data_IF_059337369116
#
_entry.id   IF_059337369116
#
_cell.length_a   1.000
_cell.length_b   1.000
_cell.length_c   1.000
_cell.angle_alpha   90.00
_cell.angle_beta   90.00
_cell.angle_gamma   90.00
#
_symmetry.space_group_name_H-M   'P 1'
#
loop_
_entity.id
_entity.type
_entity.pdbx_description
1 polymer ?
#
# COMPACT_ATOMS: atom_id res chain seq x y z
N UNK A 1 -31.59 40.03 27.25
CA UNK A 1 -30.22 41.72 27.07
C UNK A 1 -29.08 41.44 26.40
N UNK A 2 -29.29 42.03 25.12
CA UNK A 2 -28.47 41.66 24.19
C UNK A 2 -26.97 42.46 24.00
N UNK A 3 -26.18 43.23 23.54
CA UNK A 3 -25.89 42.44 21.97
C UNK A 3 -24.95 42.16 21.45
N UNK A 4 -24.63 41.32 20.34
CA UNK A 4 -23.94 41.57 19.09
C UNK A 4 -22.55 43.06 19.05
N UNK A 5 -21.93 41.96 18.08
CA UNK A 5 -20.79 43.00 17.79
C UNK A 5 -20.01 42.56 16.62
N UNK A 6 -20.44 42.71 15.09
CA UNK A 6 -19.88 42.40 13.95
C UNK A 6 -18.49 43.41 13.82
N UNK A 7 -18.04 42.16 13.20
CA UNK A 7 -16.40 43.10 12.41
C UNK A 7 -16.22 42.92 11.11
N UNK A 8 -16.83 43.40 10.06
CA UNK A 8 -16.04 43.55 8.61
C UNK A 8 -15.04 43.98 8.39
N UNK A 9 -14.04 43.62 7.65
CA UNK A 9 -13.06 44.40 7.59
C UNK A 9 -12.72 43.98 5.46
N UNK A 10 -13.21 44.94 5.16
CA UNK A 10 -13.26 44.66 3.96
C UNK A 10 -11.57 45.35 3.22
N UNK A 11 -11.99 44.47 1.65
CA UNK A 11 -10.59 44.64 0.46
C UNK A 11 -10.00 46.21 0.19
N UNK A 12 -9.05 46.63 -0.24
CA UNK A 12 -8.76 46.90 -1.41
C UNK A 12 -7.92 46.23 -2.34
N UNK A 13 -8.53 46.68 -3.77
CA UNK A 13 -8.23 45.92 -4.82
C UNK A 13 -6.75 46.86 -5.30
N UNK A 14 -6.14 46.63 -6.06
CA UNK A 14 -4.99 47.72 -6.39
C UNK A 14 -4.87 46.80 -7.37
N UNK A 15 -5.55 47.87 -8.99
CA UNK A 15 -4.93 47.21 -10.00
C UNK A 15 -3.79 48.74 -10.47
N UNK A 16 -3.08 48.27 -11.34
CA UNK A 16 -1.61 48.87 -12.14
C UNK A 16 -1.74 48.29 -13.64
N UNK A 17 -2.33 49.50 -14.50
CA UNK A 17 -2.32 48.85 -15.71
C UNK A 17 -0.73 49.94 -16.26
N UNK A 18 -0.17 49.64 -16.60
CA UNK A 18 0.99 50.30 -17.75
C UNK A 18 1.34 49.83 -19.03
N UNK A 19 0.56 50.66 -19.91
CA UNK A 19 0.60 50.70 -21.65
C UNK A 19 2.12 51.62 -21.56
N UNK A 20 3.06 51.25 -22.61
CA UNK A 20 3.64 51.62 -23.57
C UNK A 20 4.27 50.59 -24.63
N UNK A 21 3.89 51.51 -25.70
CA UNK A 21 3.97 51.35 -27.33
C UNK A 21 5.37 51.86 -27.54
N UNK A 22 5.56 51.69 -28.76
CA UNK A 22 6.69 52.30 -30.03
C UNK A 22 7.66 50.93 -30.58
N UNK A 23 7.11 50.99 -31.86
CA UNK A 23 7.98 51.31 -33.28
C UNK A 23 9.01 50.66 -33.51
N UNK A 24 9.12 49.83 -34.54
CA UNK A 24 9.78 49.76 -35.70
C UNK A 24 11.74 49.80 -35.66
N UNK A 25 12.07 48.84 -36.16
CA UNK A 25 13.14 48.83 -37.56
C UNK A 25 13.00 47.68 -37.95
N UNK A 26 13.26 47.12 -38.85
CA UNK A 26 13.77 46.17 -40.05
C UNK A 26 15.42 46.17 -39.83
N UNK A 27 16.10 44.45 -39.80
CA UNK A 27 17.18 44.56 -40.97
C UNK A 27 17.00 42.62 -40.95
N UNK A 28 16.79 42.07 -41.74
CA UNK A 28 17.19 40.97 -42.11
C UNK A 28 18.71 40.36 -42.13
N UNK A 29 18.51 39.24 -41.42
CA UNK A 29 20.08 38.72 -41.55
C UNK A 29 20.05 37.18 -41.43
N UNK A 30 19.54 36.48 -42.30
CA UNK A 30 19.59 34.56 -42.67
C UNK A 30 20.51 34.37 -41.82
N UNK A 31 20.55 33.68 -40.92
CA UNK A 31 21.19 32.24 -39.72
C UNK A 31 20.55 31.59 -39.50
N UNK A 32 20.87 30.30 -40.86
CA UNK A 32 19.96 28.87 -39.80
C UNK A 32 20.62 28.54 -39.18
N UNK A 33 19.84 28.69 -37.59
CA UNK A 33 20.36 28.29 -36.76
C UNK A 33 19.63 26.66 -36.55
N UNK A 34 20.40 25.68 -36.87
CA UNK A 34 19.83 24.15 -36.56
C UNK A 34 19.73 23.95 -34.77
N UNK A 35 18.63 24.45 -34.62
CA UNK A 35 17.87 24.21 -33.15
C UNK A 35 17.85 22.72 -32.98
N UNK A 36 18.90 22.38 -32.30
CA UNK A 36 18.64 21.04 -31.68
C UNK A 36 18.04 21.16 -30.62
N UNK A 37 16.64 20.50 -30.84
CA UNK A 37 15.91 20.27 -29.59
C UNK A 37 15.83 19.52 -28.71
N UNK A 38 16.89 19.70 -28.00
CA UNK A 38 17.78 18.75 -26.97
C UNK A 38 16.22 18.76 -25.78
N UNK A 39 15.51 17.65 -25.84
CA UNK A 39 14.21 17.52 -25.26
C UNK A 39 15.21 16.76 -24.39
N UNK A 40 15.52 17.43 -22.73
CA UNK A 40 15.73 17.05 -21.47
C UNK A 40 15.19 16.23 -21.40
N UNK A 41 15.09 14.63 -21.46
CA UNK A 41 13.96 13.66 -20.84
C UNK A 41 14.08 13.49 -19.29
N UNK A 42 13.10 14.23 -18.61
CA UNK A 42 12.91 14.71 -17.38
C UNK A 42 12.71 13.53 -16.89
N UNK A 43 13.67 13.07 -15.81
CA UNK A 43 13.56 11.48 -15.40
C UNK A 43 11.85 10.90 -15.06
N UNK A 44 11.55 9.94 -15.43
CA UNK A 44 10.52 9.59 -15.60
C UNK A 44 9.94 9.03 -14.31
N UNK A 45 8.56 9.37 -13.48
CA UNK A 45 9.15 8.52 -12.31
C UNK A 45 7.45 8.08 -13.00
N UNK A 46 7.49 6.50 -12.03
CA UNK A 46 6.75 5.88 -12.01
C UNK A 46 6.16 5.63 -10.10
N UNK A 47 4.35 6.08 -10.38
CA UNK A 47 4.27 6.59 -9.17
C UNK A 47 2.95 5.41 -8.94
N UNK A 48 3.32 4.47 -7.21
CA UNK A 48 2.60 3.10 -7.48
C UNK A 48 1.80 3.37 -5.68
N UNK A 49 0.64 2.69 -6.04
CA UNK A 49 -0.68 2.81 -4.96
C UNK A 49 -0.22 1.60 -4.24
N UNK A 50 0.45 1.74 -3.11
CA UNK A 50 0.55 -0.15 -2.87
C UNK A 50 -0.22 -0.01 -1.29
N UNK A 51 -0.32 -1.19 -1.07
CA UNK A 51 -1.42 -1.61 0.25
C UNK A 51 -0.33 -1.62 1.45
N UNK A 52 -0.75 -1.17 2.27
CA UNK A 52 0.49 -1.10 3.25
C UNK A 52 0.98 -2.34 4.10
N UNK A 53 0.61 -3.35 3.66
CA UNK A 53 1.55 -4.95 3.98
C UNK A 53 2.89 -4.97 3.37
N UNK A 54 2.59 -4.27 1.79
CA UNK A 54 4.19 -4.31 1.09
C UNK A 54 5.19 -3.24 1.69
N UNK A 55 4.90 -2.55 2.83
CA UNK A 55 6.10 -1.71 3.43
C UNK A 55 6.97 -1.94 3.49
N UNK A 56 7.10 -3.48 3.78
CA UNK A 56 8.56 -3.85 4.37
C UNK A 56 9.40 -4.74 3.00
N UNK A 57 8.55 -5.27 2.36
CA UNK A 57 8.73 -5.46 1.31
C UNK A 57 9.40 -5.23 -0.16
N UNK A 58 8.46 -4.04 -0.73
CA UNK A 58 8.53 -3.28 -1.85
C UNK A 58 9.58 -2.45 -1.71
N UNK A 59 10.13 -1.91 -0.94
CA UNK A 59 11.28 -1.52 -1.71
C UNK A 59 12.96 -2.95 -1.91
N UNK A 60 12.40 -3.63 -1.47
CA UNK A 60 13.30 -4.64 -1.80
C UNK A 60 13.31 -5.45 -3.38
N UNK A 61 11.75 -5.47 -3.29
CA UNK A 61 11.41 -5.59 -4.74
C UNK A 61 11.44 -4.93 -6.18
N UNK A 62 11.44 -3.52 -5.34
CA UNK A 62 11.89 -2.43 -6.65
C UNK A 62 13.49 -2.45 -6.73
N UNK A 63 14.54 -2.51 -5.40
CA UNK A 63 15.71 -3.04 -5.58
C UNK A 63 15.88 -3.77 -6.32
N UNK A 64 15.70 -4.97 -6.65
CA UNK A 64 15.45 -6.25 -7.30
C UNK A 64 15.52 -5.82 -8.78
N UNK A 65 14.70 -5.29 -8.98
CA UNK A 65 13.78 -4.70 -10.55
C UNK A 65 15.10 -4.10 -11.06
N UNK A 66 15.46 -3.26 -10.15
CA UNK A 66 16.04 -1.79 -11.20
C UNK A 66 17.70 -2.82 -10.94
N UNK A 67 18.06 -3.23 -10.07
CA UNK A 67 19.42 -4.15 -10.34
C UNK A 67 19.04 -4.92 -12.04
N UNK A 68 17.78 -5.77 -12.02
CA UNK A 68 17.99 -6.16 -13.26
C UNK A 68 18.17 -5.48 -14.72
N UNK A 69 17.29 -4.83 -14.42
CA UNK A 69 17.02 -3.50 -15.65
C UNK A 69 18.75 -2.99 -16.04
N UNK A 70 19.89 -3.25 -14.94
CA UNK A 70 21.09 -2.36 -15.48
C UNK A 70 22.11 -3.47 -15.47
N UNK A 71 21.44 -4.75 -16.44
CA UNK A 71 22.28 -5.74 -17.10
C UNK A 71 21.41 -6.30 -18.64
N UNK A 72 22.13 -6.56 -19.75
CA UNK A 72 21.39 -6.81 -20.85
C UNK A 72 21.19 -8.01 -20.78
N UNK A 73 20.57 -8.71 -22.10
CA UNK A 73 19.84 -10.15 -22.12
C UNK A 73 21.00 -11.39 -21.96
N UNK A 74 22.68 -10.71 -21.97
CA UNK A 74 23.43 -11.68 -22.14
C UNK A 74 24.43 -11.02 -20.93
N UNK A 75 23.61 -10.23 -19.78
CA UNK A 75 24.32 -10.58 -18.68
C UNK A 75 25.62 -10.04 -18.26
N UNK A 76 25.73 -9.01 -19.48
CA UNK A 76 26.43 -8.31 -19.34
C UNK A 76 26.45 -6.41 -18.90
N UNK A 77 27.03 -6.49 -18.41
CA UNK A 77 26.73 -4.60 -17.55
C UNK A 77 26.67 -3.94 -18.28
N UNK A 78 25.74 -3.21 -18.34
CA UNK A 78 25.53 -2.19 -19.39
C UNK A 78 26.15 -0.88 -18.98
N UNK A 79 27.42 0.11 -19.46
CA UNK A 79 27.07 0.96 -19.47
C UNK A 79 26.65 2.22 -18.92
N UNK A 80 26.26 2.61 -17.92
CA UNK A 80 25.04 3.22 -17.09
C UNK A 80 25.13 4.54 -17.50
N UNK A 81 26.02 5.01 -18.86
CA UNK A 81 25.40 6.52 -19.87
C UNK A 81 24.75 6.25 -21.03
N UNK A 82 24.39 4.95 -21.28
CA UNK A 82 22.99 4.39 -22.22
C UNK A 82 22.11 3.71 -21.78
N UNK A 83 21.61 3.72 -20.27
CA UNK A 83 20.55 3.17 -19.97
C UNK A 83 19.63 3.98 -19.23
N UNK A 84 18.67 4.17 -19.97
CA UNK A 84 17.69 4.86 -19.17
C UNK A 84 16.19 4.74 -18.00
N UNK A 85 17.06 3.49 -17.52
CA UNK A 85 16.68 2.74 -16.46
C UNK A 85 17.37 3.51 -15.33
N UNK A 86 18.66 3.80 -15.64
CA UNK A 86 19.66 4.30 -14.40
C UNK A 86 18.78 5.86 -13.82
N UNK A 87 17.92 6.52 -14.40
CA UNK A 87 17.03 7.34 -14.00
C UNK A 87 15.34 7.31 -13.42
N UNK A 88 14.80 5.77 -13.36
CA UNK A 88 13.88 5.89 -13.29
C UNK A 88 13.66 6.03 -11.82
N UNK A 89 12.36 7.11 -11.76
CA UNK A 89 12.72 7.41 -10.17
C UNK A 89 10.89 6.41 -9.52
N UNK A 90 11.04 6.13 -8.59
CA UNK A 90 9.84 4.90 -8.34
C UNK A 90 9.56 5.70 -6.94
N UNK A 91 8.20 6.27 -6.87
CA UNK A 91 7.51 6.82 -6.08
C UNK A 91 6.43 6.05 -5.71
N UNK A 92 6.21 5.35 -4.43
CA UNK A 92 5.23 4.82 -3.88
C UNK A 92 4.73 5.24 -2.40
N UNK A 93 3.04 5.44 -3.04
CA UNK A 93 2.49 5.88 -1.53
C UNK A 93 1.53 4.48 -0.90
N UNK A 94 2.05 4.12 0.33
CA UNK A 94 1.43 2.87 1.01
C UNK A 94 -0.20 3.50 1.88
N UNK A 95 -1.04 2.84 2.03
CA UNK A 95 -2.53 3.58 2.52
C UNK A 95 -3.05 1.82 2.74
N UNK A 96 -4.39 1.96 3.16
CA UNK A 96 -5.42 0.74 2.70
C UNK A 96 -5.37 0.57 1.69
N UNK A 97 -6.38 -0.28 0.77
CA UNK A 97 -6.20 -0.54 -0.35
C UNK A 97 -7.70 0.19 -0.57
N UNK A 98 -8.58 0.34 0.45
CA UNK A 98 -10.08 1.28 0.49
C UNK A 98 -9.52 2.64 -0.18
N UNK A 99 -8.52 3.40 0.93
CA UNK A 99 -7.90 4.67 0.49
C UNK A 99 -7.61 5.03 -0.61
N UNK A 100 -6.07 3.85 -0.86
CA UNK A 100 -5.96 4.42 -2.47
C UNK A 100 -6.41 4.33 -3.85
N UNK A 101 -7.86 2.95 -3.47
CA UNK A 101 -8.85 3.07 -4.57
C UNK A 101 -9.60 4.14 -4.43
N UNK A 102 -9.94 4.60 -3.34
CA UNK A 102 -11.00 6.13 -3.87
C UNK A 102 -10.14 7.23 -3.83
N UNK A 103 -8.98 7.01 -3.77
CA UNK A 103 -7.99 8.26 -4.32
C UNK A 103 -7.72 8.25 -5.83
N UNK A 104 -7.62 6.80 -6.29
CA UNK A 104 -7.37 6.39 -7.47
C UNK A 104 -8.37 7.49 -8.88
N UNK A 105 -9.64 6.54 -8.12
CA UNK A 105 -11.09 7.30 -8.55
C UNK A 105 -11.33 9.03 -8.63
N UNK A 106 -10.72 9.50 -7.82
CA UNK A 106 -10.94 11.14 -7.59
C UNK A 106 -9.88 11.56 -8.23
N UNK A 107 -8.89 10.75 -9.27
CA UNK A 107 -7.68 11.34 -9.75
C UNK A 107 -6.39 11.58 -9.40
N UNK A 108 -5.94 10.73 -8.77
CA UNK A 108 -4.71 10.91 -8.35
C UNK A 108 -3.51 10.50 -9.43
N UNK A 109 -2.73 10.75 -9.57
CA UNK A 109 -2.00 10.06 -10.68
C UNK A 109 -1.00 9.28 -10.39
N UNK A 110 -1.57 7.73 -10.16
CA UNK A 110 -0.89 6.72 -9.85
C UNK A 110 -0.85 6.11 -11.66
N UNK A 111 0.23 5.48 -11.44
CA UNK A 111 0.51 4.72 -12.70
C UNK A 111 0.31 2.85 -12.34
N UNK A 112 0.58 2.48 -11.32
CA UNK A 112 0.21 1.16 -10.91
C UNK A 112 -0.21 1.32 -9.28
N UNK A 113 -1.74 0.01 -9.36
CA UNK A 113 -2.33 0.10 -8.00
C UNK A 113 -2.08 -1.37 -7.56
N UNK A 114 -0.88 -1.35 -6.20
CA UNK A 114 -1.13 -2.86 -5.79
C UNK A 114 -2.08 -2.82 -4.55
N UNK A 115 -3.21 -3.86 -4.76
CA UNK A 115 -4.36 -3.77 -3.90
C UNK A 115 -3.90 -5.21 -3.08
N UNK A 116 -4.30 -5.10 -1.55
CA UNK A 116 -4.44 -6.48 -0.92
C UNK A 116 -5.56 -7.16 -0.83
N UNK A 117 -6.43 -6.67 -1.81
CA UNK A 117 -7.25 -8.05 -2.41
C UNK A 117 -7.52 -7.72 -4.10
N UNK A 118 -8.58 -8.23 -4.62
CA UNK A 118 -8.83 -8.76 -5.60
C UNK A 118 -10.30 -7.77 -5.80
N UNK A 119 -10.90 -7.49 -4.90
CA UNK A 119 -11.94 -6.46 -4.89
C UNK A 119 -11.92 -5.29 -5.65
N UNK A 120 -10.81 -4.68 -5.29
CA UNK A 120 -10.86 -3.21 -5.85
C UNK A 120 -10.25 -2.72 -7.36
N UNK A 121 -8.63 -4.02 -7.36
CA UNK A 121 -8.78 -3.99 -8.77
C UNK A 121 -10.07 -4.25 -9.94
N UNK A 122 -11.05 -5.01 -9.20
CA UNK A 122 -11.93 -5.59 -10.37
C UNK A 122 -13.01 -4.71 -10.56
N UNK A 123 -13.22 -3.44 -9.25
CA UNK A 123 -14.18 -2.75 -9.06
C UNK A 123 -13.27 -1.31 -10.13
N UNK A 124 -12.09 -1.25 -10.44
CA UNK A 124 -11.75 -0.13 -10.71
C UNK A 124 -11.73 -0.39 -12.76
N UNK A 125 -11.59 -1.59 -12.56
CA UNK A 125 -12.21 -2.34 -14.16
C UNK A 125 -13.20 -2.26 -14.77
N UNK A 126 -14.83 -2.56 -13.74
CA UNK A 126 -15.96 -1.90 -14.07
C UNK A 126 -16.16 -0.82 -14.23
N UNK A 127 -15.38 0.15 -13.51
CA UNK A 127 -15.61 1.39 -13.61
C UNK A 127 -15.34 2.36 -14.79
N UNK A 128 -14.10 1.73 -15.08
CA UNK A 128 -13.48 1.95 -16.29
C UNK A 128 -14.11 2.01 -17.76
N UNK A 129 -15.01 0.57 -17.60
CA UNK A 129 -15.65 0.05 -18.76
C UNK A 129 -16.07 0.79 -19.91
N UNK A 130 -16.47 1.68 -19.21
CA UNK A 130 -17.54 2.39 -20.18
C UNK A 130 -16.51 3.80 -21.09
N UNK A 131 -15.11 3.91 -20.62
CA UNK A 131 -14.55 5.34 -20.65
C UNK A 131 -13.26 5.03 -20.97
N UNK A 132 -12.54 3.36 -20.72
CA UNK A 132 -11.27 3.27 -21.68
C UNK A 132 -11.55 1.48 -22.02
N UNK A 133 -11.60 1.68 -23.72
CA UNK A 133 -11.21 0.32 -24.00
C UNK A 133 -10.16 -0.17 -24.28
N UNK A 134 -9.23 0.23 -23.24
CA UNK A 134 -8.05 -1.05 -22.98
C UNK A 134 -7.48 -0.77 -21.74
N UNK A 135 -8.42 -1.06 -20.52
CA UNK A 135 -7.63 -1.47 -19.17
C UNK A 135 -7.54 -2.91 -19.57
N UNK A 136 -5.94 -2.93 -18.78
CA UNK A 136 -5.69 -3.75 -19.04
C UNK A 136 -5.95 -4.52 -17.53
N UNK A 137 -6.12 -6.28 -17.52
CA UNK A 137 -6.70 -6.91 -16.90
C UNK A 137 -6.18 -7.07 -15.50
N UNK A 138 -6.49 -7.25 -14.26
CA UNK A 138 -6.00 -7.33 -12.81
C UNK A 138 -4.93 -8.41 -13.12
N UNK A 139 -3.67 -8.37 -12.16
CA UNK A 139 -2.87 -9.30 -12.06
C UNK A 139 -2.73 -9.24 -10.82
N UNK A 140 -2.97 -11.69 -10.41
CA UNK A 140 -2.14 -11.85 -8.83
C UNK A 140 -0.93 -11.62 -8.95
N UNK A 141 -0.36 -11.18 -8.05
CA UNK A 141 1.02 -10.77 -7.58
C UNK A 141 1.46 -11.03 -6.43
N UNK A 142 0.59 -11.66 -5.25
CA UNK A 142 1.02 -12.38 -3.83
C UNK A 142 -0.21 -13.14 -3.35
N UNK A 143 0.06 -13.84 -2.63
CA UNK A 143 -0.99 -14.14 -1.25
C UNK A 143 -0.55 -14.55 0.26
N UNK A 144 -1.37 -12.82 0.70
CA UNK A 144 -1.03 -12.80 2.39
C UNK A 144 -1.21 -13.77 2.90
N UNK A 145 -0.14 -13.70 4.73
CA UNK A 145 -0.77 -14.55 5.62
C UNK A 145 -1.03 -13.59 6.59
N UNK A 146 -2.15 -13.95 7.23
CA UNK A 146 -2.72 -13.53 9.00
C UNK A 146 -1.68 -14.08 9.99
N UNK A 147 -1.40 -13.14 11.00
CA UNK A 147 -1.04 -13.56 11.95
C UNK A 147 -1.46 -12.83 13.47
N UNK A 148 -1.54 -13.54 15.11
CA UNK A 148 -1.59 -12.59 15.75
C UNK A 148 -0.37 -12.24 16.86
N UNK A 149 -0.06 -10.98 16.75
CA UNK A 149 1.21 -10.59 17.05
C UNK A 149 1.01 -10.04 18.78
N UNK A 150 2.04 -10.32 19.83
CA UNK A 150 1.78 -9.46 20.68
C UNK A 150 3.50 -8.55 20.91
N UNK A 151 3.93 -7.44 20.97
CA UNK A 151 5.37 -7.72 21.40
C UNK A 151 5.79 -7.67 22.91
N UNK A 152 4.91 -7.97 23.93
CA UNK A 152 5.21 -8.11 25.37
C UNK A 152 4.92 -9.73 26.13
N UNK A 153 3.72 -10.59 24.80
CA UNK A 153 3.68 -11.78 25.21
C UNK A 153 4.20 -12.90 24.86
N UNK A 154 4.29 -13.85 25.33
CA UNK A 154 4.83 -14.52 24.84
C UNK A 154 3.52 -16.06 23.99
N UNK A 155 3.53 -16.29 22.86
CA UNK A 155 3.09 -17.18 22.61
C UNK A 155 3.19 -18.13 21.87
N UNK A 156 4.75 -18.72 22.28
CA UNK A 156 5.00 -20.26 21.52
C UNK A 156 4.18 -21.33 22.70
N UNK A 157 3.65 -21.27 23.46
CA UNK A 157 2.53 -22.48 24.57
C UNK A 157 1.50 -22.13 23.20
N UNK A 158 0.99 -21.34 22.91
CA UNK A 158 -0.54 -21.20 21.93
C UNK A 158 -0.08 -22.13 20.85
N UNK A 159 -0.55 -23.27 20.34
CA UNK A 159 -0.10 -24.21 18.64
C UNK A 159 -1.19 -23.73 17.80
N UNK A 160 -2.88 -23.46 18.14
CA UNK A 160 -3.74 -22.98 17.17
C UNK A 160 -4.29 -22.07 17.79
N UNK A 161 -4.48 -21.45 16.88
CA UNK A 161 -6.07 -19.54 17.11
C UNK A 161 -7.22 -20.27 17.21
N UNK A 162 -8.11 -20.80 17.98
CA UNK A 162 -9.20 -21.77 18.23
C UNK A 162 -10.21 -20.55 19.33
N UNK A 163 -10.99 -21.01 19.63
CA UNK A 163 -12.09 -19.98 20.15
C UNK A 163 -11.74 -20.38 21.79
N UNK A 164 -11.67 -21.59 22.29
CA UNK A 164 -10.43 -21.64 23.89
C UNK A 164 -9.78 -20.77 23.66
N UNK A 165 -8.35 -21.06 22.94
CA UNK A 165 -7.71 -20.26 22.82
C UNK A 165 -7.53 -19.03 22.99
N UNK A 166 -8.56 -18.49 21.99
CA UNK A 166 -8.93 -16.78 22.04
C UNK A 166 -9.22 -16.71 23.30
N UNK A 167 -10.48 -17.29 24.21
CA UNK A 167 -11.06 -17.22 25.00
C UNK A 167 -10.22 -17.13 26.51
N UNK A 168 -8.81 -17.15 26.58
CA UNK A 168 -7.71 -17.72 27.25
C UNK A 168 -6.91 -16.54 27.15
N UNK A 169 -6.66 -16.25 26.07
CA UNK A 169 -5.78 -15.03 25.52
C UNK A 169 -6.34 -13.79 25.74
N UNK A 170 -7.73 -13.59 25.37
CA UNK A 170 -8.53 -12.21 25.82
C UNK A 170 -9.71 -12.24 26.45
N UNK A 171 -9.44 -13.39 27.91
CA UNK A 171 -9.78 -13.20 29.10
C UNK A 171 -9.43 -12.04 30.11
N UNK A 172 -10.26 -11.45 30.84
CA UNK A 172 -9.95 -10.18 31.31
C UNK A 172 -9.38 -11.24 32.92
N UNK A 173 -8.09 -11.14 33.40
CA UNK A 173 -7.67 -11.80 34.67
C UNK A 173 -8.39 -10.95 35.66
N UNK A 174 -9.45 -12.06 36.83
CA UNK A 174 -10.02 -11.21 37.58
C UNK A 174 -9.43 -10.80 38.85
N UNK A 175 -8.81 -10.31 38.81
CA UNK A 175 -7.28 -9.77 39.76
C UNK A 175 -6.75 -8.78 39.19
N UNK A 176 -6.50 -8.37 37.50
CA UNK A 176 -6.05 -7.40 37.34
C UNK A 176 -6.70 -5.97 37.57
N UNK A 177 -6.44 -4.93 38.07
CA UNK A 177 -6.78 -3.67 38.52
C UNK A 177 -7.05 -2.54 36.91
N UNK A 178 -8.21 -3.33 36.70
CA UNK A 178 -8.78 -2.38 35.28
C UNK A 178 -8.40 -2.90 33.86
N UNK A 179 -7.62 -3.36 33.30
CA UNK A 179 -7.08 -3.13 32.21
C UNK A 179 -7.11 -4.07 31.32
N UNK A 180 -8.46 -3.79 30.72
CA UNK A 180 -9.45 -5.06 29.73
C UNK A 180 -8.23 -5.13 28.40
N UNK A 181 -7.51 -6.13 28.19
CA UNK A 181 -6.94 -6.88 27.40
C UNK A 181 -7.34 -6.02 25.86
N UNK A 182 -7.02 -5.03 25.35
CA UNK A 182 -7.16 -4.81 23.70
C UNK A 182 -6.30 -4.99 22.52
N UNK A 183 -7.30 -5.20 21.71
CA UNK A 183 -6.97 -6.13 20.26
C UNK A 183 -7.07 -5.32 19.35
N UNK A 184 -5.71 -5.19 18.49
CA UNK A 184 -5.99 -4.35 17.13
C UNK A 184 -6.11 -5.36 16.14
N UNK A 185 -6.90 -4.67 14.96
CA UNK A 185 -7.06 -5.22 13.37
C UNK A 185 -7.65 -4.02 12.65
N UNK A 186 -7.25 -3.91 11.57
CA UNK A 186 -6.68 -2.88 10.27
C UNK A 186 -8.95 -3.00 10.13
N UNK A 187 -8.96 -1.89 9.97
CA UNK A 187 -10.58 -1.50 9.71
C UNK A 187 -10.88 -2.42 8.03
N UNK A 188 -11.83 -3.56 8.27
CA UNK A 188 -12.22 -4.47 7.44
C UNK A 188 -12.80 -3.75 6.06
N UNK A 189 -13.60 -2.72 6.27
CA UNK A 189 -14.40 -1.95 5.64
C UNK A 189 -13.58 -1.34 4.35
N UNK A 190 -12.17 -1.21 4.37
CA UNK A 190 -10.94 -0.53 3.82
C UNK A 190 -9.74 -1.87 3.73
N UNK A 191 -9.54 -2.22 4.12
CA UNK A 191 -7.58 -3.38 4.67
C UNK A 191 -8.46 -4.57 4.36
N UNK A 192 -8.11 -5.30 3.60
CA UNK A 192 -8.17 -6.60 3.19
C UNK A 192 -8.14 -7.44 4.41
N UNK A 193 -6.64 -7.36 5.06
CA UNK A 193 -6.40 -7.98 6.53
C UNK A 193 -7.21 -7.89 7.16
N UNK A 194 -8.07 -6.79 7.32
CA UNK A 194 -8.75 -6.27 8.65
C UNK A 194 -10.21 -7.31 8.41
N UNK A 195 -10.61 -7.29 6.80
CA UNK A 195 -11.99 -7.98 6.54
C UNK A 195 -11.58 -9.65 7.03
N UNK A 196 -10.09 -10.39 6.37
CA UNK A 196 -10.09 -11.41 6.86
C UNK A 196 -9.95 -11.68 8.44
N UNK A 197 -9.18 -10.74 9.05
CA UNK A 197 -9.16 -11.26 10.60
C UNK A 197 -10.51 -10.74 11.42
N UNK A 198 -11.60 -9.98 10.81
CA UNK A 198 -12.93 -10.05 11.27
C UNK A 198 -13.69 -11.24 10.79
N UNK A 199 -13.17 -12.00 10.00
CA UNK A 199 -14.19 -12.84 9.40
C UNK A 199 -13.64 -13.98 9.87
N UNK A 200 -12.23 -14.34 10.16
CA UNK A 200 -11.67 -15.50 11.80
C UNK A 200 -12.22 -15.10 12.49
N UNK A 201 -11.82 -13.72 13.48
CA UNK A 201 -13.06 -13.75 14.59
C UNK A 201 -14.68 -13.75 14.87
N UNK A 202 -15.18 -13.57 13.83
CA UNK A 202 -16.60 -14.35 13.83
C UNK A 202 -16.86 -16.15 13.69
N UNK A 203 -16.24 -16.76 12.87
CA UNK A 203 -15.72 -18.13 12.70
C UNK A 203 -15.38 -18.27 14.30
N UNK A 204 -14.94 -17.69 14.67
CA UNK A 204 -14.59 -18.05 16.55
C UNK A 204 -15.33 -17.51 17.32
N UNK A 205 -16.37 -16.99 16.99
CA UNK A 205 -17.30 -15.84 17.45
C UNK A 205 -16.95 -15.07 18.92
N UNK A 206 -15.84 -14.74 18.53
CA UNK A 206 -15.09 -14.22 18.91
C UNK A 206 -15.21 -12.63 19.11
N UNK A 207 -15.39 -12.61 17.86
CA UNK A 207 -15.73 -10.96 17.51
C UNK A 207 -16.86 -9.91 17.66
N UNK A 208 -17.91 -10.14 17.98
CA UNK A 208 -18.81 -9.31 18.71
C UNK A 208 -18.58 -9.09 20.11
N UNK A 209 -18.03 -10.12 20.69
CA UNK A 209 -17.57 -9.76 22.30
C UNK A 209 -16.49 -8.70 22.27
N UNK A 210 -16.07 -8.80 21.66
CA UNK A 210 -14.89 -7.73 21.37
C UNK A 210 -14.74 -6.51 20.98
N UNK A 211 -16.11 -6.69 20.34
CA UNK A 211 -16.94 -5.10 19.79
C UNK A 211 -17.16 -4.59 20.36
N UNK A 212 -18.10 -5.08 21.22
CA UNK A 212 -19.38 -4.58 22.11
C UNK A 212 -18.64 -4.00 23.41
N UNK A 213 -17.83 -5.12 24.27
CA UNK A 213 -16.68 -4.88 25.18
C UNK A 213 -15.64 -3.24 24.64
N UNK A 214 -15.88 -3.09 23.59
CA UNK A 214 -14.60 -1.72 23.30
C UNK A 214 -13.48 -2.32 23.59
N UNK A 215 -13.53 -3.16 22.86
CA UNK A 215 -11.38 -4.00 23.66
C UNK A 215 -11.21 -4.12 21.85
N UNK A 216 -11.73 -4.05 21.42
CA UNK A 216 -11.64 -4.05 19.54
C UNK A 216 -11.34 -2.53 18.97
N UNK A 217 -9.66 -2.49 19.25
CA UNK A 217 -9.84 -0.68 18.01
C UNK A 217 -9.37 -1.18 16.99
N UNK A 218 -10.14 -0.39 16.01
CA UNK A 218 -9.78 -0.83 14.92
C UNK A 218 -8.64 0.64 14.26
N UNK A 219 -7.78 -0.19 13.49
CA UNK A 219 -6.75 0.76 12.97
C UNK A 219 -7.28 1.21 11.41
N UNK A 220 -6.66 2.13 11.02
CA UNK A 220 -6.92 2.69 9.65
C UNK A 220 -6.34 1.64 8.31
N UNK A 221 -5.32 0.98 8.84
CA UNK A 221 -4.62 0.45 7.65
C UNK A 221 -3.81 -1.05 8.43
N UNK A 222 -3.38 -2.35 7.54
CA UNK A 222 -2.52 -2.88 8.72
C UNK A 222 -1.58 -2.66 8.59
N UNK A 223 -0.64 -1.32 8.72
CA UNK A 223 0.54 -0.52 8.78
C UNK A 223 0.37 -0.23 10.12
N UNK A 224 -0.50 0.41 10.66
CA UNK A 224 -1.80 1.22 11.88
C UNK A 224 -1.47 -0.35 12.84
N UNK A 225 -2.12 -1.29 12.63
CA UNK A 225 -2.24 -2.42 13.43
C UNK A 225 -1.20 -2.63 13.72
N UNK A 226 0.04 -3.35 12.94
CA UNK A 226 1.26 -3.40 13.36
C UNK A 226 1.41 -2.65 14.37
N UNK A 227 1.43 -1.26 14.07
CA UNK A 227 2.30 -0.22 14.83
C UNK A 227 1.71 -0.54 16.51
N UNK A 228 0.22 -0.16 16.42
CA UNK A 228 -0.38 -0.40 17.98
C UNK A 228 -0.27 -1.83 18.90
N UNK A 229 0.01 -2.95 17.96
CA UNK A 229 0.41 -3.69 18.99
C UNK A 229 2.07 -4.34 19.34
N UNK A 230 2.74 -3.57 18.31
CA UNK A 230 4.23 -3.24 18.31
C UNK A 230 4.52 -2.64 19.73
N UNK A 231 4.23 -1.05 19.77
CA UNK A 231 4.18 -0.14 20.41
C UNK A 231 3.52 -0.12 21.57
N UNK A 232 2.94 -1.65 22.05
CA UNK A 232 1.74 -2.47 23.09
C UNK A 232 0.87 -0.80 23.67
N UNK A 233 0.73 -0.31 22.40
CA UNK A 233 -0.69 0.60 22.71
C UNK A 233 -1.79 -0.24 22.90
N UNK A 234 -1.80 -1.73 22.39
CA UNK A 234 -2.56 -2.80 22.29
C UNK A 234 -2.17 -4.34 23.12
N UNK A 235 -2.61 -4.83 23.50
CA UNK A 235 -2.12 -5.94 24.15
C UNK A 235 -1.79 -7.01 22.72
N UNK A 236 -2.52 -7.28 22.01
CA UNK A 236 -2.43 -7.88 20.93
C UNK A 236 -2.94 -6.82 19.67
N UNK A 237 -2.34 -7.79 18.38
CA UNK A 237 -2.81 -7.33 16.80
C UNK A 237 -2.73 -8.23 15.88
N UNK A 238 -4.41 -8.27 15.31
CA UNK A 238 -4.09 -9.23 13.98
C UNK A 238 -3.28 -8.35 12.86
N UNK A 239 -1.74 -8.90 12.38
CA UNK A 239 -1.07 -8.51 11.28
C UNK A 239 -0.65 -9.08 10.45
N UNK A 240 -0.14 -8.53 9.26
CA UNK A 240 0.26 -9.66 7.96
C UNK A 240 1.95 -10.27 8.73
N UNK A 241 1.80 -11.60 8.08
CA UNK A 241 2.94 -12.12 8.98
C UNK A 241 4.49 -11.23 7.83
N UNK A 242 4.21 -10.86 7.02
CA UNK A 242 5.47 -10.25 6.04
C UNK A 242 6.02 -8.79 7.12
N UNK A 243 5.10 -7.93 7.92
CA UNK A 243 5.59 -7.19 8.56
C UNK A 243 6.44 -7.49 9.82
N UNK A 244 5.79 -9.11 10.18
CA UNK A 244 6.73 -9.43 11.41
C UNK A 244 7.86 -9.72 10.76
N UNK A 245 8.05 -10.63 9.58
CA UNK A 245 9.38 -10.90 9.24
C UNK A 245 10.28 -9.53 9.05
N UNK A 246 10.07 -8.76 8.16
CA UNK A 246 10.87 -7.01 8.23
C UNK A 246 10.87 -6.53 8.85
N UNK A 247 10.58 -6.64 10.50
CA UNK A 247 10.89 -6.02 11.33
C UNK A 247 11.55 -6.95 12.44
N UNK A 248 11.72 -8.24 11.85
CA UNK A 248 12.30 -9.41 12.26
C UNK A 248 12.14 -9.51 13.98
N UNK A 249 10.84 -9.89 14.13
CA UNK A 249 10.27 -10.12 15.13
C UNK A 249 10.46 -11.74 15.84
N UNK A 250 10.56 -11.98 16.85
CA UNK A 250 11.25 -13.00 17.97
C UNK A 250 10.00 -14.39 17.58
N UNK A 251 10.08 -15.50 16.38
CA UNK A 251 8.71 -16.29 16.29
C UNK A 251 8.13 -16.86 18.09
N UNK A 252 8.29 -16.65 18.86
CA UNK A 252 7.74 -16.67 19.95
C UNK A 252 6.77 -15.55 20.59
N UNK A 253 6.73 -14.13 19.73
CA UNK A 253 5.67 -13.12 19.76
C UNK A 253 4.91 -13.51 18.67
N UNK A 254 4.26 -14.17 17.54
CA UNK A 254 3.73 -14.20 17.10
C UNK A 254 3.09 -15.65 17.17
N UNK A 255 1.21 -16.04 16.56
CA UNK A 255 1.16 -17.04 15.69
C UNK A 255 0.61 -16.51 14.38
N UNK A 256 1.30 -17.58 13.90
CA UNK A 256 0.54 -17.75 12.31
C UNK A 256 -0.85 -18.36 12.61
N UNK A 257 -1.59 -17.99 11.63
CA UNK A 257 -2.72 -18.28 11.31
C UNK A 257 -2.68 -19.31 10.34
N UNK A 258 -3.68 -20.52 10.84
CA UNK A 258 -3.86 -21.64 9.02
C UNK A 258 -4.42 -21.04 8.15
N UNK A 259 -4.18 -21.11 6.94
CA UNK A 259 -4.72 -20.39 5.83
C UNK A 259 -5.84 -20.59 5.19
N UNK A 260 -6.81 -21.42 6.21
CA UNK A 260 -7.70 -22.24 5.69
C UNK A 260 -8.67 -21.47 6.68
N UNK A 261 -8.62 -20.69 7.48
CA UNK A 261 -8.90 -20.45 8.75
C UNK A 261 -9.78 -19.14 8.72
N UNK A 262 -9.33 -18.43 7.70
CA UNK A 262 -9.78 -17.05 7.09
C UNK A 262 -9.92 -16.95 5.98
N UNK A 263 -10.68 -16.38 4.88
CA UNK A 263 -10.58 -15.92 3.61
C UNK A 263 -9.34 -15.81 2.94
N UNK A 264 -8.73 -16.39 1.99
CA UNK A 264 -7.38 -16.18 1.78
C UNK A 264 -7.22 -14.57 1.00
N UNK A 265 -6.07 -14.27 1.45
CA UNK A 265 -5.64 -12.98 1.16
C UNK A 265 -4.92 -12.83 -0.31
N UNK A 266 -5.55 -13.32 -1.63
CA UNK A 266 -5.01 -12.99 -3.05
C UNK A 266 -5.21 -11.44 -3.36
N UNK A 267 -3.55 -10.84 -3.84
CA UNK A 267 -3.79 -9.77 -3.95
C UNK A 267 -3.37 -9.32 -5.41
N UNK A 268 -4.55 -8.60 -5.63
CA UNK A 268 -3.97 -7.87 -7.35
C UNK A 268 -3.45 -6.57 -7.69
N UNK A 269 -2.50 -6.62 -8.74
CA UNK A 269 -2.53 -5.24 -9.20
C UNK A 269 -3.21 -4.97 -10.30
N UNK A 270 -3.13 -3.88 -10.80
CA UNK A 270 -3.58 -3.71 -11.90
C UNK A 270 -2.55 -1.89 -12.45
N UNK A 271 -2.43 -1.77 -13.60
CA UNK A 271 -1.82 -1.04 -14.82
C UNK A 271 -3.25 0.53 -14.84
N UNK A 272 -2.77 1.42 -14.18
CA UNK A 272 -3.63 2.68 -14.48
C UNK A 272 -3.34 3.32 -15.68
N UNK A 273 -1.97 3.61 -15.88
CA UNK A 273 -1.86 4.18 -17.15
C UNK A 273 -0.91 3.88 -17.60
N UNK A 274 -0.80 4.86 -19.35
CA UNK A 274 0.42 4.18 -20.14
C UNK A 274 1.25 4.10 -20.05
N UNK A 275 2.20 5.00 -18.68
CA UNK A 275 3.34 4.34 -18.13
C UNK A 275 4.03 3.49 -18.61
N UNK A 276 5.00 3.64 -19.49
CA UNK A 276 5.42 1.86 -20.15
C UNK A 276 6.16 1.39 -19.09
N UNK A 277 6.76 1.90 -18.12
CA UNK A 277 7.41 1.12 -17.17
C UNK A 277 6.63 0.81 -15.86
N UNK A 278 4.89 1.30 -16.01
CA UNK A 278 3.86 0.56 -14.96
C UNK A 278 3.41 -0.91 -15.59
N UNK A 279 3.97 -1.14 -16.86
CA UNK A 279 3.31 -2.61 -17.50
C UNK A 279 4.45 -3.45 -17.27
N UNK A 280 5.92 -2.90 -17.55
CA UNK A 280 7.39 -2.98 -17.46
C UNK A 280 7.42 -4.08 -15.61
N UNK A 281 7.34 -3.29 -15.23
CA UNK A 281 7.34 -3.57 -13.40
C UNK A 281 6.24 -4.46 -13.02
N UNK A 282 4.72 -4.59 -13.52
CA UNK A 282 3.88 -5.56 -13.10
C UNK A 282 4.18 -6.89 -13.56
N UNK A 283 4.81 -7.38 -15.12
CA UNK A 283 5.57 -8.37 -15.43
C UNK A 283 6.18 -8.35 -14.37
N UNK A 284 7.37 -7.75 -14.12
CA UNK A 284 8.13 -8.27 -12.96
C UNK A 284 7.95 -8.80 -11.62
N UNK A 285 6.80 -8.20 -11.13
CA UNK A 285 6.34 -8.53 -10.23
C UNK A 285 5.60 -10.16 -10.21
N UNK A 286 5.17 -10.77 -11.13
CA UNK A 286 4.42 -11.80 -11.61
C UNK A 286 5.87 -12.96 -11.80
N UNK A 287 7.13 -12.47 -12.68
CA UNK A 287 8.53 -13.19 -12.54
C UNK A 287 9.12 -13.57 -11.18
N UNK A 288 9.04 -15.29 -11.15
CA UNK A 288 9.94 -16.19 -10.53
C UNK A 288 10.92 -15.80 -9.47
N UNK A 289 11.54 -14.79 -10.10
CA UNK A 289 12.81 -13.87 -9.02
C UNK A 289 11.70 -12.73 -8.41
N UNK A 290 10.59 -12.08 -8.51
CA UNK A 290 9.87 -11.27 -7.87
C UNK A 290 9.02 -12.43 -6.88
N UNK A 291 8.50 -13.57 -6.92
CA UNK A 291 8.14 -14.44 -6.34
C UNK A 291 8.83 -15.09 -5.22
N UNK A 292 10.05 -15.58 -5.43
CA UNK A 292 10.82 -15.84 -4.41
C UNK A 292 11.21 -14.66 -3.58
N UNK A 293 11.27 -13.28 -3.39
CA UNK A 293 11.41 -12.46 -2.78
C UNK A 293 9.84 -12.17 -1.80
N UNK A 294 8.71 -12.63 -2.56
CA UNK A 294 7.60 -12.71 -1.64
C UNK A 294 7.31 -13.96 -0.99
N UNK A 295 8.12 -14.76 -0.96
CA UNK A 295 8.00 -16.28 -0.71
C UNK A 295 8.93 -16.11 0.89
N UNK A 296 10.08 -15.56 0.28
CA UNK A 296 10.92 -14.86 1.76
C UNK A 296 10.32 -13.93 2.40
N UNK A 297 9.54 -13.36 2.31
CA UNK A 297 9.03 -12.38 3.13
C UNK A 297 7.93 -12.48 4.04
N UNK A 298 7.33 -14.07 4.00
CA UNK A 298 6.06 -14.56 4.68
C UNK A 298 4.73 -14.57 3.66
N UNK A 299 5.18 -14.68 2.29
CA UNK A 299 3.52 -14.90 1.48
C UNK A 299 3.88 -16.23 0.60
N UNK A 300 2.52 -16.69 0.45
CA UNK A 300 2.23 -17.81 0.30
C UNK A 300 2.44 -17.95 -1.13
N UNK A 301 3.14 -18.94 -1.93
CA UNK A 301 3.11 -19.06 -3.88
C UNK A 301 1.57 -18.79 -3.91
N UNK A 302 1.73 -17.78 -5.23
CA UNK A 302 0.60 -17.82 -5.85
C UNK A 302 0.47 -19.06 -6.72
N UNK A 303 -0.28 -20.16 -6.38
CA UNK A 303 -0.63 -21.17 -7.67
C UNK A 303 -1.02 -20.45 -8.88
N UNK A 304 -0.62 -20.52 -9.65
CA UNK A 304 -1.33 -20.22 -10.93
C UNK A 304 -2.22 -21.23 -11.17
N UNK A 305 -3.70 -20.95 -11.30
CA UNK A 305 -4.33 -22.49 -11.66
C UNK A 305 -4.14 -22.78 -13.06
#
# INVERSE_FOLDING_TARGET
MSPFMKLIFSLPALLVLASCSGTDNTTKTDTVSNANNGKTKSAQVLRIAAAANLAGILPTVIEAYQAKAAYNKDGQNIDRQDTDNSKLKIEVTYASSGKLFAQINSGAPYDLFLSADQAFPAKYVQQQANTRSTAQPPFTYARGQLALYSSNKDLSPIKTLDKTSLQQLFSTQPNANSNTVKITLANPDLAPYGASAKAFLQQQEGFNELSDSKRLIQAENIGQAFQYAHTATTDYGFVALSQLISAKVKPSKYLVLQPESYPAILQDGIVISDHPKATDFSQYLQSESAQSLFVDAGYLPITNP
#
